data_IF_751815192571
#
_entry.id   IF_751815192571
#
_cell.length_a   1.000
_cell.length_b   1.000
_cell.length_c   1.000
_cell.angle_alpha   90.00
_cell.angle_beta   90.00
_cell.angle_gamma   90.00
#
_symmetry.space_group_name_H-M   'P 1'
#
loop_
_entity.id
_entity.type
_entity.pdbx_description
1 polymer ?
#
# COMPACT_ATOMS: atom_id res chain seq x y z
N UNK A 1 -28.13 -10.40 -22.09
CA UNK A 1 -27.35 -10.75 -22.84
C UNK A 1 -26.66 -11.97 -22.52
N UNK A 2 -26.84 -12.96 -24.08
CA UNK A 2 -26.40 -13.98 -24.22
C UNK A 2 -24.90 -14.51 -23.63
N UNK A 3 -23.82 -15.31 -23.70
CA UNK A 3 -22.58 -16.05 -24.18
C UNK A 3 -21.94 -15.72 -25.07
N UNK A 4 -23.07 -14.93 -26.68
CA UNK A 4 -22.40 -14.43 -27.61
C UNK A 4 -21.76 -13.10 -27.69
N UNK A 5 -22.42 -12.53 -27.10
CA UNK A 5 -22.19 -10.91 -26.66
C UNK A 5 -21.47 -10.54 -25.16
N UNK A 6 -21.58 -11.00 -24.23
CA UNK A 6 -21.21 -10.68 -23.09
C UNK A 6 -19.83 -10.48 -22.74
N UNK A 7 -19.45 -11.23 -22.54
CA UNK A 7 -17.71 -11.04 -22.93
C UNK A 7 -17.21 -9.52 -23.36
N UNK A 8 -17.55 -9.35 -24.73
CA UNK A 8 -17.24 -8.31 -25.23
C UNK A 8 -17.79 -7.10 -24.50
N UNK A 9 -18.80 -7.11 -24.28
CA UNK A 9 -19.78 -6.23 -23.50
C UNK A 9 -18.75 -5.82 -22.55
N UNK A 10 -18.32 -6.69 -21.39
CA UNK A 10 -17.92 -6.46 -20.01
C UNK A 10 -16.58 -5.59 -20.59
N UNK A 11 -15.41 -6.40 -21.69
CA UNK A 11 -14.62 -5.88 -21.95
C UNK A 11 -14.87 -4.25 -22.66
N UNK A 12 -15.98 -3.74 -22.89
CA UNK A 12 -15.93 -2.36 -23.34
C UNK A 12 -16.10 -1.16 -22.54
N UNK A 13 -15.87 -1.33 -21.20
CA UNK A 13 -15.96 -0.58 -19.82
C UNK A 13 -14.28 -0.69 -19.61
N UNK A 14 -13.32 -1.47 -20.42
CA UNK A 14 -12.01 -1.13 -19.66
C UNK A 14 -11.02 0.53 -20.25
N UNK A 15 -11.82 1.08 -21.48
CA UNK A 15 -11.08 1.95 -21.06
C UNK A 15 -11.77 3.11 -20.05
N UNK A 16 -12.88 3.02 -19.72
CA UNK A 16 -13.00 4.05 -18.54
C UNK A 16 -11.86 3.06 -17.23
N UNK A 17 -12.12 2.27 -16.82
CA UNK A 17 -11.24 1.71 -15.84
C UNK A 17 -9.53 2.24 -16.15
N UNK A 18 -8.84 2.34 -17.14
CA UNK A 18 -7.95 2.86 -17.80
C UNK A 18 -7.72 4.26 -17.82
N UNK A 19 -8.70 5.54 -17.34
CA UNK A 19 -8.67 6.45 -17.14
C UNK A 19 -8.86 7.07 -15.70
N UNK A 20 -9.12 6.00 -15.21
CA UNK A 20 -9.62 6.20 -13.38
C UNK A 20 -8.48 6.84 -12.95
N UNK A 21 -7.19 6.67 -12.96
CA UNK A 21 -6.17 7.13 -12.31
C UNK A 21 -5.68 8.51 -12.54
N UNK A 22 -5.49 8.78 -13.39
CA UNK A 22 -5.52 9.98 -14.88
C UNK A 22 -5.92 11.03 -13.94
N UNK A 23 -7.53 10.52 -13.86
CA UNK A 23 -8.70 11.68 -13.54
C UNK A 23 -8.62 11.53 -11.43
N UNK A 24 -8.34 11.16 -11.18
CA UNK A 24 -7.92 10.71 -9.34
C UNK A 24 -7.19 11.54 -9.11
N UNK A 25 -6.06 11.87 -10.15
CA UNK A 25 -4.88 12.52 -9.70
C UNK A 25 -5.48 13.87 -10.24
N UNK A 26 -5.65 14.41 -11.23
CA UNK A 26 -6.42 15.56 -11.59
C UNK A 26 -7.27 16.27 -10.19
N UNK A 27 -8.50 15.10 -10.03
CA UNK A 27 -8.65 15.44 -8.56
C UNK A 27 -8.07 15.98 -7.06
N UNK A 28 -7.06 15.37 -7.26
CA UNK A 28 -6.14 15.54 -6.18
C UNK A 28 -5.20 16.90 -6.37
N UNK A 29 -5.03 17.10 -7.67
CA UNK A 29 -4.41 18.39 -8.07
C UNK A 29 -5.53 20.07 -7.61
N UNK A 30 -6.65 19.45 -7.94
CA UNK A 30 -8.07 20.46 -7.44
C UNK A 30 -7.99 20.71 -6.20
N UNK A 31 -8.16 19.69 -5.64
CA UNK A 31 -7.62 19.67 -3.94
C UNK A 31 -6.88 20.75 -3.73
N UNK A 32 -5.66 19.92 -4.13
CA UNK A 32 -4.22 20.83 -3.31
C UNK A 32 -4.24 22.21 -3.76
N UNK A 33 -4.67 22.40 -5.02
CA UNK A 33 -5.27 24.33 -4.97
C UNK A 33 -5.45 25.14 -4.30
N UNK A 34 -6.54 24.23 -3.69
CA UNK A 34 -8.09 25.16 -3.22
C UNK A 34 -6.96 24.62 -1.67
N UNK A 35 -6.82 23.76 -0.86
CA UNK A 35 -6.72 23.04 0.56
C UNK A 35 -5.24 23.24 0.60
N UNK A 36 -4.21 23.38 -0.38
CA UNK A 36 -2.53 23.24 0.26
C UNK A 36 -2.40 21.21 0.08
N UNK A 37 -3.38 20.55 0.60
CA UNK A 37 -3.52 19.03 1.16
C UNK A 37 -2.91 18.19 -0.37
N UNK A 38 -2.30 17.89 -0.46
CA UNK A 38 -1.37 16.71 -2.07
C UNK A 38 -1.77 15.38 -1.21
N UNK A 39 -2.29 14.73 -2.23
CA UNK A 39 -2.59 13.38 -2.60
C UNK A 39 -2.20 12.82 -3.40
N UNK A 40 -1.54 11.85 -3.17
CA UNK A 40 -0.99 10.46 -4.19
C UNK A 40 -1.72 9.24 -4.12
N UNK A 41 -2.11 8.35 -5.01
CA UNK A 41 -2.78 7.07 -5.07
C UNK A 41 -2.05 6.30 -4.24
N UNK A 42 -0.18 6.24 -3.89
CA UNK A 42 0.38 5.29 -2.69
C UNK A 42 1.32 7.01 -2.38
N UNK A 43 1.44 7.02 -1.02
CA UNK A 43 2.26 7.99 -0.57
C UNK A 43 2.99 7.07 0.43
N UNK A 44 4.12 7.68 -0.10
CA UNK A 44 5.56 7.08 1.46
C UNK A 44 5.62 8.15 1.98
N UNK A 45 6.23 7.88 3.00
CA UNK A 45 6.44 8.95 4.59
C UNK A 45 7.26 7.64 5.25
N UNK A 46 8.52 8.29 5.27
CA UNK A 46 10.00 7.52 5.60
C UNK A 46 11.41 7.84 5.67
N UNK A 47 12.19 7.26 6.18
CA UNK A 47 13.84 7.82 5.44
C UNK A 47 13.57 6.99 3.73
N UNK A 48 14.48 7.92 3.22
CA UNK A 48 14.75 8.07 1.71
C UNK A 48 15.18 7.07 1.30
N UNK A 49 16.14 6.18 2.23
CA UNK A 49 16.80 4.82 2.58
C UNK A 49 16.53 4.20 3.24
N UNK A 50 15.03 3.92 3.34
CA UNK A 50 14.64 3.00 4.02
C UNK A 50 14.99 1.42 3.63
N UNK A 51 15.34 0.37 4.30
CA UNK A 51 15.26 -0.74 4.25
C UNK A 51 13.77 -1.50 4.75
N UNK A 52 13.33 -1.20 5.38
CA UNK A 52 12.13 -1.93 6.33
C UNK A 52 10.94 -1.14 5.75
N UNK A 53 9.81 -1.51 5.26
CA UNK A 53 8.69 -0.39 4.91
C UNK A 53 6.96 -2.08 5.33
N UNK A 54 6.57 -0.56 5.85
CA UNK A 54 5.16 -1.34 6.15
C UNK A 54 4.30 -0.48 5.10
N UNK A 55 3.32 -1.57 4.36
CA UNK A 55 2.25 -1.35 3.37
C UNK A 55 1.24 -1.34 4.26
N UNK A 56 -0.11 -0.09 4.14
CA UNK A 56 -1.14 -0.45 4.53
C UNK A 56 -2.15 0.78 4.90
N UNK A 57 -3.26 0.44 4.53
CA UNK A 57 -4.71 1.52 3.96
C UNK A 57 -5.50 2.05 5.32
N UNK A 58 -6.12 3.03 5.21
CA UNK A 58 -7.06 3.36 6.17
C UNK A 58 -6.49 3.84 7.22
N UNK A 59 -6.84 3.94 8.66
CA UNK A 59 -6.79 4.50 9.80
C UNK A 59 -5.69 4.18 10.51
N UNK A 60 -5.30 2.80 10.30
CA UNK A 60 -4.05 1.98 10.81
C UNK A 60 -3.28 3.00 10.37
N UNK A 61 -2.41 3.32 9.46
CA UNK A 61 -1.83 4.41 8.62
C UNK A 61 -1.20 5.37 9.25
N UNK A 62 -2.49 6.30 9.92
CA UNK A 62 -2.09 7.42 10.90
C UNK A 62 -1.05 6.71 12.39
N UNK A 63 -1.41 5.79 12.71
CA UNK A 63 -0.54 4.93 14.13
C UNK A 63 0.79 4.55 13.77
N UNK A 64 0.74 4.52 12.37
CA UNK A 64 2.35 3.84 12.00
C UNK A 64 3.33 5.11 11.02
N UNK A 65 2.26 5.65 10.89
CA UNK A 65 3.21 7.01 11.14
C UNK A 65 3.80 8.02 11.80
N UNK A 66 2.92 7.99 13.18
CA UNK A 66 3.52 8.26 14.12
C UNK A 66 4.76 7.47 14.53
N UNK A 67 4.57 6.30 14.38
CA UNK A 67 5.74 4.99 15.02
C UNK A 67 6.92 5.61 13.89
N UNK A 68 6.53 5.21 12.72
CA UNK A 68 7.67 5.73 11.54
C UNK A 68 8.46 7.02 12.46
N UNK A 69 8.05 8.14 12.38
CA UNK A 69 8.79 9.48 12.71
C UNK A 69 9.36 8.66 13.83
N UNK A 70 8.68 8.79 15.13
CA UNK A 70 9.46 8.44 15.99
C UNK A 70 10.72 7.76 16.18
N UNK A 71 10.75 6.95 15.08
CA UNK A 71 11.72 6.06 14.48
C UNK A 71 12.67 6.48 13.58
N UNK A 72 12.40 7.39 13.31
CA UNK A 72 12.65 8.70 12.50
C UNK A 72 13.94 9.10 13.64
N UNK A 73 13.42 9.70 14.49
CA UNK A 73 14.10 10.81 15.59
C UNK A 73 15.40 9.47 16.44
N UNK A 74 15.16 8.39 16.28
CA UNK A 74 15.92 7.21 16.59
C UNK A 74 17.29 7.29 15.48
N UNK A 75 17.05 7.83 14.15
CA UNK A 75 17.69 7.03 13.09
C UNK A 75 17.70 6.13 12.89
N UNK A 76 16.62 5.72 12.95
CA UNK A 76 16.23 4.03 11.76
C UNK A 76 16.16 4.60 10.78
N UNK A 77 16.10 3.55 9.23
CA UNK A 77 16.21 3.67 8.49
C UNK A 77 14.88 3.01 7.68
N UNK A 78 13.33 3.32 8.21
CA UNK A 78 12.32 2.68 7.97
C UNK A 78 10.86 3.97 7.51
N UNK A 79 9.75 3.14 7.13
CA UNK A 79 9.08 3.89 6.38
C UNK A 79 7.47 3.08 6.52
N UNK A 80 6.73 3.57 5.89
CA UNK A 80 5.20 3.61 5.21
C UNK A 80 4.80 3.79 4.04
N UNK A 81 4.31 3.07 3.56
CA UNK A 81 3.37 3.27 2.40
C UNK A 81 1.96 3.75 2.25
N UNK A 82 1.50 4.36 1.97
CA UNK A 82 -0.06 4.36 2.29
C UNK A 82 -0.62 4.36 1.30
N UNK A 83 -1.62 3.32 1.19
CA UNK A 83 -2.36 3.29 -0.20
C UNK A 83 -3.70 4.02 -0.07
N UNK A 84 -3.95 4.90 -0.86
CA UNK A 84 -5.38 5.88 -0.99
C UNK A 84 -5.81 4.97 -1.56
N UNK A 85 -5.11 5.08 -2.99
CA UNK A 85 -6.12 3.81 -4.26
C UNK A 85 -5.94 2.46 -4.50
N UNK A 86 -7.03 1.81 -3.90
CA UNK A 86 -6.86 0.27 -3.58
C UNK A 86 -7.29 0.25 -5.09
N UNK A 87 -8.24 0.48 -5.89
CA UNK A 87 -8.51 0.12 -7.26
C UNK A 87 -8.93 0.81 -7.94
N UNK A 88 -8.82 1.22 -9.08
CA UNK A 88 -8.16 0.49 -9.73
C UNK A 88 -6.19 0.76 -9.49
N UNK A 89 -6.29 -0.54 -9.66
CA UNK A 89 -4.66 -0.79 -9.00
C UNK A 89 -3.16 -0.08 -10.18
N UNK A 90 -2.16 0.46 -9.68
CA UNK A 90 -1.47 0.65 -10.52
C UNK A 90 -0.04 0.64 -9.63
N UNK A 91 0.33 -0.46 -10.87
CA UNK A 91 1.62 -1.18 -10.48
C UNK A 91 2.85 -0.71 -10.54
N UNK A 92 3.12 0.63 -11.53
CA UNK A 92 4.23 1.10 -11.91
C UNK A 92 4.10 2.28 -10.72
N UNK A 93 3.01 2.87 -10.70
CA UNK A 93 2.98 3.92 -9.53
C UNK A 93 3.30 3.70 -8.20
N UNK A 94 2.73 2.22 -7.64
CA UNK A 94 3.04 1.81 -6.25
C UNK A 94 4.93 1.60 -6.25
N UNK A 95 5.18 0.57 -7.26
CA UNK A 95 6.82 0.45 -7.27
C UNK A 95 7.11 2.07 -7.32
N UNK A 96 7.03 3.17 -7.84
CA UNK A 96 7.86 4.28 -7.90
C UNK A 96 7.40 4.71 -6.82
N UNK A 97 6.89 4.99 -6.13
CA UNK A 97 6.69 5.11 -4.45
C UNK A 97 7.32 4.41 -3.92
N UNK A 98 8.16 3.40 -4.12
CA UNK A 98 8.63 2.94 -2.93
C UNK A 98 10.14 3.24 -3.20
N UNK A 99 11.19 3.60 -1.96
CA UNK A 99 12.70 3.72 -2.06
C UNK A 99 13.26 2.39 -2.96
N UNK A 100 14.31 2.76 -3.38
CA UNK A 100 14.98 1.95 -4.58
C UNK A 100 15.76 0.89 -3.12
N UNK A 101 15.95 1.48 -1.91
CA UNK A 101 16.44 0.35 -0.98
C UNK A 101 15.73 -0.22 -0.22
N UNK A 102 14.45 -0.39 -0.43
CA UNK A 102 13.84 -1.41 0.14
C UNK A 102 13.96 -3.02 0.22
N UNK A 103 14.34 -3.75 1.43
CA UNK A 103 14.89 -4.90 0.93
C UNK A 103 13.43 -5.44 1.94
N UNK A 104 12.58 -5.27 2.60
CA UNK A 104 11.65 -5.92 3.24
C UNK A 104 10.44 -4.85 3.61
N UNK A 105 9.53 -5.88 3.39
CA UNK A 105 7.79 -5.28 3.39
C UNK A 105 6.79 -5.86 4.14
N UNK A 106 6.15 -5.41 5.49
CA UNK A 106 4.97 -5.91 6.12
C UNK A 106 3.86 -5.29 5.38
N UNK A 107 2.88 -6.18 5.10
CA UNK A 107 2.07 -5.77 4.46
C UNK A 107 0.69 -6.02 5.86
N UNK A 108 -0.14 -5.01 5.03
CA UNK A 108 -1.16 -5.17 6.83
C UNK A 108 -2.24 -4.87 6.37
N UNK A 109 -3.34 -5.75 6.42
CA UNK A 109 -4.65 -6.15 5.86
C UNK A 109 -5.94 -6.16 7.08
N UNK A 110 -6.54 -4.92 6.75
CA UNK A 110 -7.94 -5.27 8.02
C UNK A 110 -9.07 -6.14 7.73
N UNK A 111 -8.96 -7.32 7.39
CA UNK A 111 -9.55 -8.27 7.04
C UNK A 111 -8.79 -9.87 7.19
N UNK A 112 -9.49 -10.45 6.89
CA UNK A 112 -9.24 -11.79 6.77
C UNK A 112 -10.28 -12.68 5.76
N UNK A 113 -9.74 -13.29 5.25
CA UNK A 113 -9.93 -14.34 4.30
C UNK A 113 -9.96 -15.62 4.58
N UNK A 114 -10.87 -16.58 4.87
CA UNK A 114 -10.72 -17.97 5.34
C UNK A 114 -9.88 -18.73 4.11
N UNK A 115 -9.22 -19.39 3.92
CA UNK A 115 -8.23 -20.59 3.37
C UNK A 115 -7.89 -19.85 1.98
N UNK A 116 -7.81 -18.30 1.72
CA UNK A 116 -6.69 -17.97 1.17
C UNK A 116 -5.39 -17.71 0.94
N UNK A 117 -4.30 -17.93 0.39
CA UNK A 117 -2.49 -17.56 0.45
C UNK A 117 -2.82 -16.61 1.33
N UNK A 118 -3.15 -15.30 0.99
CA UNK A 118 -2.85 -14.23 1.40
C UNK A 118 -3.59 -13.01 1.56
N UNK A 119 -3.81 -12.12 1.96
CA UNK A 119 -5.32 -11.22 2.36
C UNK A 119 -5.29 -10.12 0.64
N UNK A 120 -6.10 -9.53 0.42
CA UNK A 120 -6.17 -8.64 -0.81
C UNK A 120 -5.19 -7.81 -0.92
N UNK A 121 -4.55 -6.63 -0.13
CA UNK A 121 -3.32 -6.23 -0.43
C UNK A 121 -1.92 -6.70 -0.19
N UNK A 122 -1.68 -7.64 0.36
CA UNK A 122 -0.59 -8.70 0.33
C UNK A 122 -0.40 -9.11 -0.84
N UNK A 123 -1.44 -9.48 -1.70
CA UNK A 123 -1.53 -10.56 -2.91
C UNK A 123 -1.09 -9.42 -3.49
N UNK A 124 -2.05 -7.99 -3.93
CA UNK A 124 -2.11 -6.77 -4.87
C UNK A 124 -0.30 -7.06 -4.78
N UNK A 125 0.79 -6.44 -3.68
CA UNK A 125 1.95 -6.03 -3.17
C UNK A 125 2.87 -6.94 -4.01
N UNK A 126 2.36 -8.18 -3.65
CA UNK A 126 3.39 -9.36 -4.18
C UNK A 126 3.23 -9.49 -5.67
N UNK A 127 2.21 -9.34 -6.53
CA UNK A 127 1.96 -9.32 -7.76
C UNK A 127 3.00 -8.36 -8.60
N UNK A 128 2.85 -6.70 -7.64
CA UNK A 128 3.50 -5.97 -8.12
C UNK A 128 4.53 -5.93 -8.67
N UNK A 129 5.30 -6.04 -7.25
CA UNK A 129 6.50 -6.40 -6.58
C UNK A 129 7.61 -7.75 -7.86
N UNK A 130 6.53 -8.35 -8.07
CA UNK A 130 7.12 -9.85 -9.26
C UNK A 130 6.60 -9.11 -10.58
N UNK A 131 5.79 -8.13 -11.24
CA UNK A 131 5.37 -7.71 -12.17
C UNK A 131 6.44 -6.43 -12.51
N UNK A 132 7.22 -5.95 -11.60
CA UNK A 132 7.94 -4.55 -12.08
C UNK A 132 9.32 -5.16 -11.74
N UNK A 133 9.64 -6.15 -11.51
CA UNK A 133 11.25 -6.67 -11.59
C UNK A 133 11.66 -6.76 -9.80
N UNK A 134 10.96 -6.41 -8.86
CA UNK A 134 11.04 -6.12 -7.33
C UNK A 134 10.85 -7.08 -6.38
N UNK A 135 11.19 -8.64 -7.35
CA UNK A 135 10.92 -10.26 -6.24
C UNK A 135 11.67 -10.24 -5.71
N UNK A 136 13.08 -9.81 -5.38
CA UNK A 136 14.29 -9.89 -4.84
C UNK A 136 13.36 -9.43 -2.93
N UNK A 137 13.17 -7.79 -3.07
CA UNK A 137 12.14 -8.07 -2.19
C UNK A 137 11.68 -8.71 -1.33
N UNK A 138 11.26 -9.13 0.42
CA UNK A 138 10.96 -10.30 1.21
C UNK A 138 9.68 -9.46 1.55
N UNK A 139 8.92 -9.60 1.25
CA UNK A 139 7.26 -9.49 1.36
C UNK A 139 6.57 -10.69 2.64
N UNK A 140 6.02 -10.10 3.92
CA UNK A 140 5.47 -10.63 5.22
C UNK A 140 3.88 -10.20 4.86
N UNK A 141 3.11 -10.61 5.36
CA UNK A 141 1.72 -10.69 4.98
C UNK A 141 1.36 -10.60 7.15
N UNK A 142 0.31 -9.61 7.31
CA UNK A 142 -0.12 -9.30 8.78
C UNK A 142 -1.22 -8.82 8.99
N UNK A 143 -2.21 -9.19 9.84
CA UNK A 143 -3.60 -8.81 10.01
C UNK A 143 -3.55 -8.37 11.33
N UNK A 144 -4.46 -6.91 11.18
CA UNK A 144 -4.80 -6.24 12.08
C UNK A 144 -6.15 -5.71 12.62
N UNK A 145 -6.60 -5.01 13.64
CA UNK A 145 -7.71 -4.32 13.92
C UNK A 145 -8.82 -4.79 13.24
N UNK A 146 -9.33 -6.16 13.47
CA UNK A 146 -10.48 -6.93 12.92
C UNK A 146 -11.55 -6.57 14.32
N UNK A 147 -12.98 -6.09 13.66
CA UNK A 147 -14.02 -5.90 14.78
C UNK A 147 -13.63 -4.95 15.58
N UNK A 148 -12.98 -3.85 15.22
CA UNK A 148 -12.47 -2.73 15.61
C UNK A 148 -11.49 -2.95 17.26
N UNK A 149 -10.85 -4.24 16.57
CA UNK A 149 -9.21 -4.18 17.99
C UNK A 149 -8.55 -2.99 17.65
N UNK A 150 -8.02 -2.68 19.49
CA UNK A 150 -7.03 -1.78 18.46
C UNK A 150 -5.70 -2.14 18.35
N UNK A 151 -5.12 -1.42 17.21
CA UNK A 151 -4.08 -1.17 16.51
C UNK A 151 -3.02 0.25 17.65
N UNK A 152 -2.01 -0.35 18.19
CA UNK A 152 -1.22 0.16 19.38
C UNK A 152 -0.07 0.58 18.36
N UNK A 153 0.98 1.90 18.81
CA UNK A 153 2.06 2.30 18.58
C UNK A 153 3.01 1.29 18.91
N UNK A 154 2.77 0.75 20.34
CA UNK A 154 3.73 -0.97 20.51
C UNK A 154 3.20 -2.31 19.75
N UNK A 155 2.40 -2.64 19.35
CA UNK A 155 2.02 -3.39 17.94
C UNK A 155 2.74 -3.05 16.51
N UNK A 156 2.69 -1.89 16.54
CA UNK A 156 3.35 -1.57 14.55
C UNK A 156 5.02 -1.62 14.98
N UNK A 157 5.47 -0.80 16.79
CA UNK A 157 6.87 -1.28 16.92
C UNK A 157 7.22 -2.79 16.16
N UNK A 158 6.39 -4.20 17.17
CA UNK A 158 6.23 -5.51 16.66
C UNK A 158 6.58 -5.63 15.53
N UNK A 159 5.65 -5.02 14.29
CA UNK A 159 5.88 -5.42 13.08
C UNK A 159 7.22 -5.12 12.64
N UNK A 160 7.42 -4.17 13.03
CA UNK A 160 9.44 -3.50 12.36
C UNK A 160 10.01 -4.17 13.08
N UNK A 161 9.98 -4.89 14.26
CA UNK A 161 11.06 -5.74 15.00
C UNK A 161 11.31 -7.06 14.41
N UNK A 162 9.93 -7.65 13.55
CA UNK A 162 9.90 -9.13 12.71
C UNK A 162 10.42 -8.48 11.38
N UNK A 163 10.08 -7.57 10.82
CA UNK A 163 10.65 -6.60 9.64
C UNK A 163 12.46 -6.69 9.73
N UNK A 164 13.31 -6.72 10.98
CA UNK A 164 14.46 -6.74 11.54
C UNK A 164 14.92 -7.66 12.01
N UNK A 165 14.11 -8.81 12.07
CA UNK A 165 14.66 -9.91 13.09
C UNK A 165 15.33 -10.68 11.97
N UNK A 166 16.26 -11.62 11.64
CA UNK A 166 17.05 -12.70 10.71
C UNK A 166 16.58 -13.63 10.03
#
# INVERSE_FOLDING_TARGET
QGPDVFFQGAEAANKYHARMPEILEKASEVVAGITGRKYAPYAYEGHPEAENVVVIMGSGAVTVSEVVHKMLEEGKKVGVLKVRQFRPWTAEKFAAALPATVKRIAVLDRLKENGAMGEPLFVDVCATLNQTGNSDIMVVGGRFGIGGKDFTPGQVLAVFDNLAAP
#
